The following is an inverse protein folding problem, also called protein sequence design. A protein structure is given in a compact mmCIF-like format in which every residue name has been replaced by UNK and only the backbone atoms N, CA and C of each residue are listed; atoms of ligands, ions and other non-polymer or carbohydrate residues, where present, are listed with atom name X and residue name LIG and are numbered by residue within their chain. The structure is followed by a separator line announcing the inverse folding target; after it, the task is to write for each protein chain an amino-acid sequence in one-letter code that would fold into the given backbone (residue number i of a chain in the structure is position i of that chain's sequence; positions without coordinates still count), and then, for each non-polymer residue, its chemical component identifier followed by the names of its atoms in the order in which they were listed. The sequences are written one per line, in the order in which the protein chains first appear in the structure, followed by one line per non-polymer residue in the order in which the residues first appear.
data_IF_445602185275
#
_entry.id   IF_445602185275
#
_cell.length_a   1.000
_cell.length_b   1.000
_cell.length_c   1.000
_cell.angle_alpha   90.00
_cell.angle_beta   90.00
_cell.angle_gamma   90.00
#
_symmetry.space_group_name_H-M   'P 1'
#
loop_
_entity.id
_entity.type
_entity.pdbx_description
1 polymer ?
#
# COMPACT_ATOMS: atom_id res chain seq x y z
N UNK A 1 -12.88 -0.04 26.24
CA UNK A 1 -12.38 -1.20 25.25
C UNK A 1 -13.26 -0.34 23.77
N UNK A 2 -13.19 0.69 23.76
CA UNK A 2 -14.14 1.76 23.08
C UNK A 2 -13.42 2.73 21.88
N UNK A 3 -12.26 2.55 22.48
CA UNK A 3 -10.94 4.45 21.64
C UNK A 3 -10.84 3.75 20.30
N UNK A 4 -10.55 2.85 19.74
CA UNK A 4 -10.14 2.85 18.51
C UNK A 4 -11.08 2.87 17.23
N UNK A 5 -12.38 3.11 17.21
CA UNK A 5 -13.17 3.49 16.56
C UNK A 5 -13.20 4.89 16.53
N UNK A 6 -13.24 5.30 17.46
CA UNK A 6 -13.70 6.80 17.20
C UNK A 6 -13.24 7.50 16.83
N UNK A 7 -11.73 7.32 16.55
CA UNK A 7 -11.09 8.08 15.43
C UNK A 7 -11.55 7.98 14.11
N UNK A 8 -11.96 6.76 13.48
CA UNK A 8 -12.65 6.05 12.21
C UNK A 8 -14.27 7.03 12.42
N UNK A 9 -14.87 7.51 12.82
CA UNK A 9 -16.39 7.89 13.65
C UNK A 9 -16.18 9.35 13.43
N UNK A 10 -14.93 9.79 14.05
CA UNK A 10 -14.54 11.13 14.24
C UNK A 10 -14.29 11.84 12.71
N UNK A 11 -13.45 10.92 12.08
CA UNK A 11 -12.88 11.40 10.55
C UNK A 11 -14.41 11.32 9.84
N UNK A 12 -15.20 10.80 9.54
CA UNK A 12 -16.54 10.89 8.74
C UNK A 12 -17.28 11.64 9.20
N UNK A 13 -17.81 12.00 10.50
CA UNK A 13 -18.47 13.66 11.05
C UNK A 13 -17.70 14.58 10.90
N UNK A 14 -16.08 14.91 10.48
CA UNK A 14 -15.17 15.68 10.53
C UNK A 14 -15.83 16.19 8.91
N UNK A 15 -15.35 15.28 8.13
CA UNK A 15 -15.74 15.16 6.50
C UNK A 15 -17.16 16.03 6.59
N UNK A 16 -18.16 15.41 7.17
CA UNK A 16 -19.36 16.34 7.55
C UNK A 16 -19.02 17.91 7.33
N UNK A 17 -18.06 18.45 8.26
CA UNK A 17 -17.76 19.93 8.64
C UNK A 17 -16.90 20.38 8.00
N UNK A 18 -16.26 19.67 6.53
CA UNK A 18 -14.80 20.42 5.65
C UNK A 18 -13.88 19.69 6.39
N UNK A 19 -13.79 18.94 7.39
CA UNK A 19 -12.46 18.64 8.11
C UNK A 19 -12.02 17.17 7.45
N UNK A 20 -10.33 16.93 6.96
CA UNK A 20 -10.09 15.96 6.21
C UNK A 20 -8.90 15.47 7.57
N UNK A 21 -9.84 13.91 7.86
CA UNK A 21 -8.27 12.93 8.32
C UNK A 21 -7.57 12.17 7.36
N UNK A 22 -6.35 12.50 7.94
CA UNK A 22 -5.78 11.53 6.36
C UNK A 22 -4.67 10.67 7.38
N UNK A 23 -4.92 9.35 7.27
CA UNK A 23 -3.60 8.42 7.83
C UNK A 23 -2.27 8.57 6.84
N UNK A 24 -1.50 8.62 7.49
CA UNK A 24 0.44 8.04 6.55
C UNK A 24 0.69 7.16 7.43
N UNK A 25 1.15 6.12 6.18
CA UNK A 25 2.17 4.68 6.98
C UNK A 25 2.96 4.23 5.38
N UNK A 26 4.29 3.85 6.35
CA UNK A 26 5.04 3.36 5.53
C UNK A 26 4.93 1.68 5.44
N UNK A 27 5.18 1.04 3.94
CA UNK A 27 5.76 -0.67 3.74
C UNK A 27 7.10 -0.58 3.43
N UNK A 28 7.87 -1.14 4.67
CA UNK A 28 9.49 -1.06 3.99
C UNK A 28 9.85 -2.73 3.67
N UNK A 29 10.79 -2.34 2.54
CA UNK A 29 11.54 -3.90 2.05
C UNK A 29 10.60 -4.61 1.60
N UNK A 30 9.56 -4.40 0.66
CA UNK A 30 8.55 -5.16 0.00
C UNK A 30 9.59 -5.71 -1.17
N UNK A 31 9.73 -7.18 -1.17
CA UNK A 31 10.45 -7.71 -2.20
C UNK A 31 10.31 -7.47 -3.71
N UNK A 32 10.77 -7.17 -4.66
CA UNK A 32 10.45 -6.73 -5.97
C UNK A 32 10.96 -8.08 -6.73
N UNK A 33 9.77 -8.88 -6.92
CA UNK A 33 9.75 -10.29 -7.20
C UNK A 33 9.18 -9.89 -9.02
N UNK A 34 10.13 -10.66 -9.58
CA UNK A 34 9.35 -11.21 -11.28
C UNK A 34 9.28 -12.65 -11.33
N UNK A 35 8.00 -13.18 -11.58
CA UNK A 35 8.21 -14.94 -11.95
C UNK A 35 9.26 -15.15 -13.21
N UNK A 36 10.08 -16.59 -13.27
CA UNK A 36 11.60 -16.46 -13.94
C UNK A 36 10.87 -17.24 -15.02
N UNK A 37 9.97 -17.86 -15.36
CA UNK A 37 9.08 -18.13 -16.56
C UNK A 37 7.21 -17.94 -16.51
N UNK A 38 6.60 -18.28 -17.09
CA UNK A 38 5.45 -18.01 -17.58
C UNK A 38 4.78 -19.17 -16.44
N UNK A 39 3.32 -19.10 -16.70
CA UNK A 39 2.83 -20.31 -15.69
C UNK A 39 2.61 -21.09 -16.43
N UNK A 40 2.73 -22.18 -16.20
CA UNK A 40 2.13 -23.73 -17.52
C UNK A 40 0.65 -23.82 -17.64
N UNK A 41 -0.01 -23.74 -19.11
CA UNK A 41 -1.38 -24.17 -19.02
C UNK A 41 -1.82 -25.10 -18.67
N UNK A 42 -2.95 -25.03 -18.32
CA UNK A 42 -3.91 -26.05 -18.40
C UNK A 42 -3.57 -27.30 -19.17
N UNK A 43 -3.60 -28.62 -18.95
CA UNK A 43 -3.77 -29.84 -20.12
C UNK A 43 -4.91 -30.60 -18.97
N UNK A 44 -5.20 -31.43 -20.23
CA UNK A 44 -5.86 -32.69 -19.58
C UNK A 44 -5.16 -33.65 -18.48
N UNK A 45 -6.12 -33.47 -17.55
CA UNK A 45 -5.20 -34.46 -16.04
C UNK A 45 -4.13 -33.27 -15.09
N UNK A 46 -4.42 -32.28 -15.80
CA UNK A 46 -3.03 -31.46 -15.23
C UNK A 46 -3.95 -29.76 -14.79
N UNK A 47 -3.46 -29.51 -13.44
CA UNK A 47 -4.24 -28.20 -13.12
C UNK A 47 -3.19 -27.08 -13.72
N UNK A 48 -3.44 -25.40 -14.02
CA UNK A 48 -1.71 -25.02 -13.62
C UNK A 48 -1.28 -25.13 -12.94
N UNK A 49 -0.35 -24.94 -13.79
CA UNK A 49 1.05 -24.96 -12.75
C UNK A 49 1.26 -22.88 -13.01
N UNK A 50 1.92 -22.72 -11.45
CA UNK A 50 2.30 -21.39 -11.35
C UNK A 50 4.08 -21.95 -10.89
N UNK A 51 4.59 -20.84 -11.93
CA UNK A 51 6.22 -20.64 -11.83
C UNK A 51 6.35 -20.58 -10.31
N UNK A 52 7.58 -21.63 -9.73
CA UNK A 52 7.89 -21.21 -8.80
C UNK A 52 9.11 -20.53 -8.14
N UNK A 53 9.80 -20.18 -9.12
CA UNK A 53 11.16 -19.40 -9.00
C UNK A 53 10.96 -17.80 -9.26
N UNK A 54 11.54 -17.13 -8.60
CA UNK A 54 11.63 -15.69 -9.12
C UNK A 54 12.93 -15.38 -9.02
N UNK A 55 13.24 -14.00 -10.07
CA UNK A 55 13.77 -13.19 -9.76
C UNK A 55 14.02 -12.11 -8.56
N UNK A 56 14.97 -11.73 -8.23
CA UNK A 56 14.82 -10.45 -6.61
C UNK A 56 15.19 -9.64 -7.66
N UNK A 57 15.05 -8.23 -7.86
CA UNK A 57 15.38 -7.34 -8.30
C UNK A 57 15.57 -6.10 -6.69
N UNK A 58 15.26 -6.79 -5.76
CA UNK A 58 15.70 -5.66 -4.38
C UNK A 58 14.47 -5.83 -3.65
N UNK A 59 14.73 -4.83 -3.03
CA UNK A 59 13.53 -4.47 -2.18
C UNK A 59 13.03 -2.60 -2.43
N UNK A 60 11.95 -2.80 -2.31
CA UNK A 60 11.08 -0.87 -2.03
C UNK A 60 10.70 -0.92 -1.19
N UNK A 61 10.37 0.59 -1.18
CA UNK A 61 9.41 0.79 0.13
C UNK A 61 8.13 2.00 -0.47
N UNK A 62 7.26 1.25 0.10
CA UNK A 62 5.54 2.12 -0.23
C UNK A 62 5.62 2.79 0.46
N UNK A 63 5.44 4.46 0.57
CA UNK A 63 4.69 5.36 1.88
C UNK A 63 3.42 5.79 0.81
N UNK A 64 2.15 5.18 1.56
CA UNK A 64 1.12 6.11 1.16
C UNK A 64 0.25 7.26 2.22
N UNK A 65 -0.68 7.61 1.51
CA UNK A 65 -1.45 8.60 2.45
C UNK A 65 -3.17 8.32 2.08
N UNK A 66 -4.48 8.33 2.84
CA UNK A 66 -5.53 7.28 3.13
C UNK A 66 -6.41 8.27 3.79
N UNK A 67 -7.38 8.87 3.07
CA UNK A 67 -8.73 9.48 3.44
C UNK A 67 -9.42 8.50 4.70
N UNK A 68 -9.42 8.53 5.38
CA UNK A 68 -9.69 8.18 6.22
C UNK A 68 -11.53 7.50 6.46
N UNK A 69 -12.20 9.22 5.43
CA UNK A 69 -13.61 9.02 6.02
C UNK A 69 -13.88 8.74 4.20
N UNK A 70 -13.18 8.49 3.11
CA UNK A 70 -13.66 8.54 1.81
C UNK A 70 -13.64 6.90 1.41
N UNK A 71 -12.17 6.68 2.24
CA UNK A 71 -11.45 4.93 1.83
C UNK A 71 -10.77 5.12 1.16
N UNK A 72 -10.12 5.96 0.70
CA UNK A 72 -9.32 5.94 -0.65
C UNK A 72 -7.74 6.49 -0.31
N UNK A 73 -7.09 6.04 -1.30
CA UNK A 73 -5.43 6.48 -1.43
C UNK A 73 -5.68 7.95 -1.77
N UNK A 74 -4.78 9.08 -1.73
CA UNK A 74 -4.68 9.73 -1.95
C UNK A 74 -3.02 10.38 -2.37
N UNK A 75 -2.17 9.83 -2.24
CA UNK A 75 -0.60 10.05 -2.72
C UNK A 75 -0.49 8.67 -2.22
N UNK A 76 0.57 7.92 -3.22
CA UNK A 76 1.60 7.08 -2.79
C UNK A 76 2.89 7.34 -4.21
N UNK A 77 4.00 6.55 -3.01
CA UNK A 77 4.98 6.95 -3.59
C UNK A 77 6.28 4.95 -3.21
N UNK A 78 6.41 4.62 -4.43
CA UNK A 78 7.53 3.45 -4.60
C UNK A 78 8.77 4.14 -4.82
N UNK A 79 9.80 3.65 -3.39
CA UNK A 79 10.91 3.99 -3.91
C UNK A 79 12.16 2.99 -3.27
N UNK A 80 13.04 3.40 -3.49
CA UNK A 80 14.48 2.42 -3.10
C UNK A 80 14.49 2.45 -1.61
N UNK A 81 14.24 3.80 -1.06
CA UNK A 81 14.59 4.61 0.34
C UNK A 81 13.05 4.59 0.88
N UNK A 82 13.23 4.34 2.39
CA UNK A 82 12.38 5.21 3.59
C UNK A 82 13.32 6.10 4.00
N UNK A 83 13.34 7.89 3.89
CA UNK A 83 14.08 8.48 4.04
C UNK A 83 12.76 9.52 4.91
N UNK A 84 13.56 10.34 6.04
CA UNK A 84 12.13 11.76 6.72
C UNK A 84 12.03 12.48 5.48
N UNK A 85 12.74 12.68 4.47
CA UNK A 85 12.63 13.57 3.22
C UNK A 85 11.58 12.96 2.37
N UNK A 86 11.64 11.66 2.30
CA UNK A 86 10.68 10.76 1.69
C UNK A 86 9.36 10.83 1.99
N UNK A 87 9.19 10.65 3.33
CA UNK A 87 7.70 10.60 4.17
C UNK A 87 7.28 11.82 4.05
N UNK A 88 8.03 12.93 4.44
CA UNK A 88 7.76 14.18 4.55
C UNK A 88 7.37 14.87 3.24
N UNK A 89 7.63 14.69 2.09
CA UNK A 89 7.83 14.76 0.69
C UNK A 89 6.37 14.33 0.23
N UNK A 90 6.07 13.39 1.09
CA UNK A 90 4.57 12.72 0.79
C UNK A 90 3.14 13.04 1.69
N UNK A 91 3.46 13.79 2.83
CA UNK A 91 2.83 13.92 3.97
C UNK A 91 2.49 15.70 3.39
N UNK A 92 3.28 16.57 2.73
CA UNK A 92 3.29 18.06 1.98
C UNK A 92 2.21 17.39 1.00
N UNK A 93 1.88 16.29 0.38
CA UNK A 93 1.30 16.40 -0.74
C UNK A 93 -0.15 15.83 -0.86
N UNK A 94 -0.54 15.41 0.42
CA UNK A 94 -1.64 14.57 0.88
C UNK A 94 -2.73 15.13 1.22
#
# INVERSE_FOLDING_TARGET
MNDICQAYESAILGEEKGEKTISLDEMTGIQALERKAPDLPMSQGKIQGREFEYIRHGTQTLIASFDVAKGQVICSTVGNTRTEADYLGLAEKS
#
